data_IF_103025293275
#
_entry.id   IF_103025293275
#
_cell.length_a   1.000
_cell.length_b   1.000
_cell.length_c   1.000
_cell.angle_alpha   90.00
_cell.angle_beta   90.00
_cell.angle_gamma   90.00
#
_symmetry.space_group_name_H-M   'P 1'
#
loop_
_entity.id
_entity.type
_entity.pdbx_description
1 polymer ?
#
# COMPACT_ATOMS: atom_id res chain seq x y z
N UNK A 1 -8.20 9.66 -1.75
CA UNK A 1 -7.51 7.78 -2.54
C UNK A 1 -6.91 6.87 -1.70
N UNK A 2 -5.73 7.61 -1.05
CA UNK A 2 -5.53 6.43 0.17
C UNK A 2 -6.16 6.31 1.19
N UNK A 3 -6.87 6.72 1.73
CA UNK A 3 -8.03 6.41 2.77
C UNK A 3 -8.98 5.10 2.43
N UNK A 4 -8.72 4.48 1.29
CA UNK A 4 -9.74 3.10 1.01
C UNK A 4 -8.51 1.90 1.63
N UNK A 5 -6.97 2.32 1.49
CA UNK A 5 -6.22 1.18 1.44
C UNK A 5 -6.39 0.91 3.25
N UNK A 6 -6.28 1.59 4.35
CA UNK A 6 -6.80 1.54 5.58
C UNK A 6 -7.72 0.57 6.43
N UNK A 7 -9.11 0.67 5.22
CA UNK A 7 -9.95 -0.10 5.97
C UNK A 7 -9.97 -1.65 6.05
N UNK A 8 -8.83 -2.00 5.04
CA UNK A 8 -8.24 -3.50 5.29
C UNK A 8 -6.65 -3.79 5.70
N UNK A 9 -6.22 -2.75 5.42
CA UNK A 9 -4.56 -2.50 6.18
C UNK A 9 -4.38 -2.13 7.33
N UNK A 10 -5.55 -2.00 8.00
CA UNK A 10 -5.65 -1.32 9.15
C UNK A 10 -4.77 0.17 10.00
N UNK A 11 -5.45 1.14 10.73
CA UNK A 11 -5.14 2.26 11.00
C UNK A 11 -3.59 2.97 10.43
N UNK A 12 -3.45 3.32 9.33
CA UNK A 12 -2.45 3.80 8.69
C UNK A 12 -1.17 3.09 8.38
N UNK A 13 -2.27 1.67 7.86
CA UNK A 13 -0.95 0.51 7.51
C UNK A 13 -0.61 -0.42 8.55
N UNK A 14 -1.39 -0.57 9.67
CA UNK A 14 -1.18 -1.51 11.08
C UNK A 14 -2.15 -2.05 11.25
N UNK A 15 -2.03 -3.42 10.46
CA UNK A 15 -3.09 -4.34 10.62
C UNK A 15 -2.41 -5.40 11.61
N UNK A 16 -3.92 -5.19 12.72
CA UNK A 16 -3.49 -6.61 13.94
C UNK A 16 -3.58 -7.80 13.52
N UNK A 17 -4.12 -8.38 12.40
CA UNK A 17 -4.63 -9.29 11.58
C UNK A 17 -3.68 -10.03 10.89
N UNK A 18 -3.90 -10.95 10.16
CA UNK A 18 -3.62 -11.64 8.86
C UNK A 18 -3.29 -10.36 7.55
N UNK A 19 -3.23 -9.72 7.24
CA UNK A 19 -3.76 -8.29 6.31
C UNK A 19 -2.35 -8.06 6.41
N UNK A 20 -1.31 -7.90 5.59
CA UNK A 20 0.03 -7.40 5.87
C UNK A 20 -0.01 -5.87 6.26
N UNK A 21 1.13 -5.61 6.95
CA UNK A 21 1.04 -4.37 7.25
C UNK A 21 1.89 -3.63 6.22
N UNK A 22 1.42 -2.04 6.18
CA UNK A 22 2.01 -1.36 4.66
C UNK A 22 2.73 -0.02 5.56
N UNK A 23 3.42 -0.51 7.04
CA UNK A 23 3.87 0.93 7.40
C UNK A 23 5.63 0.61 7.40
N UNK A 24 5.91 -0.91 7.28
CA UNK A 24 7.17 -1.19 6.88
C UNK A 24 7.72 -1.26 6.00
N UNK A 25 7.49 -0.83 5.20
CA UNK A 25 7.72 -0.95 3.03
C UNK A 25 7.90 0.16 2.25
N UNK A 26 9.17 0.20 1.92
CA UNK A 26 9.37 1.97 0.93
C UNK A 26 8.39 2.23 0.35
N UNK A 27 8.28 3.36 -0.26
CA UNK A 27 7.72 3.74 -1.49
C UNK A 27 7.35 3.15 -2.70
N UNK A 28 9.01 3.05 -3.06
CA UNK A 28 9.49 1.95 -3.90
C UNK A 28 9.01 0.74 -3.98
N UNK A 29 8.93 -0.07 -3.04
CA UNK A 29 8.82 -1.40 -3.10
C UNK A 29 6.63 -1.76 -2.68
N UNK A 30 6.28 -0.95 -2.12
CA UNK A 30 5.33 -0.71 -1.80
C UNK A 30 4.68 -0.68 -4.23
N UNK A 31 5.43 0.79 -4.78
CA UNK A 31 4.78 0.56 -5.94
C UNK A 31 4.90 -0.44 -6.74
N UNK A 32 5.92 -0.98 -6.55
CA UNK A 32 6.48 -2.06 -7.35
C UNK A 32 5.54 -3.34 -6.86
N UNK A 33 4.91 -3.78 -5.68
CA UNK A 33 3.93 -4.45 -5.20
C UNK A 33 2.76 -4.82 -5.84
N UNK A 34 2.18 -3.46 -6.13
CA UNK A 34 0.89 -2.79 -6.86
C UNK A 34 1.13 -3.28 -8.28
N UNK A 35 2.38 -2.68 -8.57
CA UNK A 35 2.33 -3.33 -10.13
C UNK A 35 2.38 -4.76 -10.36
N UNK A 36 3.06 -5.49 -9.32
CA UNK A 36 3.13 -7.00 -9.72
C UNK A 36 1.46 -7.52 -9.15
N UNK A 37 0.90 -7.14 -8.28
CA UNK A 37 -0.52 -7.76 -8.14
C UNK A 37 -0.91 -6.99 -9.25
N UNK A 38 -1.12 -6.42 -10.21
CA UNK A 38 -1.67 -5.55 -11.37
C UNK A 38 -1.84 -6.52 -12.74
N UNK A 39 -0.18 -6.97 -12.47
CA UNK A 39 0.06 -7.67 -13.38
C UNK A 39 0.18 -8.79 -13.31
N UNK A 40 -0.55 -9.67 -12.32
CA UNK A 40 -0.75 -11.32 -11.53
C UNK A 40 1.12 -11.82 -11.71
N UNK A 41 1.74 -11.11 -11.54
CA UNK A 41 2.77 -11.53 -10.79
C UNK A 41 3.33 -12.03 -9.37
N UNK A 42 2.42 -11.20 -8.61
CA UNK A 42 2.24 -11.81 -7.76
C UNK A 42 0.89 -12.49 -7.37
N UNK A 43 0.57 -13.70 -7.14
CA UNK A 43 -0.64 -14.06 -6.42
C UNK A 43 -1.24 -13.36 -5.45
N UNK A 44 -2.27 -13.00 -5.68
CA UNK A 44 -3.43 -12.09 -4.48
C UNK A 44 -4.90 -12.64 -4.22
N UNK A 45 -5.46 -12.42 -3.17
CA UNK A 45 -7.00 -13.03 -3.16
C UNK A 45 -7.83 -11.84 -3.38
N UNK A 46 -7.17 -10.65 -3.60
CA UNK A 46 -8.22 -9.44 -3.24
C UNK A 46 -7.36 -8.34 -3.98
N UNK A 47 -6.09 -7.87 -3.70
CA UNK A 47 -5.44 -6.80 -3.77
C UNK A 47 -5.27 -6.76 -5.60
N UNK A 48 -5.12 -7.87 -6.75
CA UNK A 48 -4.48 -7.62 -8.06
C UNK A 48 -5.99 -7.30 -8.75
N UNK A 49 -7.41 -7.65 -7.89
CA UNK A 49 -8.78 -6.73 -8.41
C UNK A 49 -8.59 -4.72 -8.49
N UNK A 50 -8.16 -5.19 -6.80
CA UNK A 50 -7.97 -3.71 -6.63
C UNK A 50 -6.59 -3.04 -7.47
N UNK A 51 -5.35 -3.32 -7.51
CA UNK A 51 -4.09 -2.74 -8.51
C UNK A 51 -4.75 -2.35 -9.26
N UNK A 52 -5.17 -3.77 -10.09
CA UNK A 52 -5.62 -3.28 -11.88
C UNK A 52 -7.23 -2.05 -11.52
N UNK A 53 -7.85 -1.37 -10.85
CA UNK A 53 -8.14 -0.14 -10.89
C UNK A 53 -7.69 1.24 -10.79
N UNK A 54 -6.39 0.95 -10.82
CA UNK A 54 -5.60 2.16 -10.44
C UNK A 54 -4.12 2.34 -11.99
N UNK A 55 -4.16 3.39 -12.11
CA UNK A 55 -3.32 3.95 -13.17
C UNK A 55 -1.65 3.63 -12.24
N UNK A 56 -0.61 3.80 -13.32
CA UNK A 56 0.88 3.79 -12.95
C UNK A 56 1.11 5.32 -11.94
N UNK A 57 0.50 5.85 -12.40
CA UNK A 57 0.47 7.10 -11.69
C UNK A 57 -0.38 7.98 -10.03
N UNK A 58 -1.48 6.93 -10.00
CA UNK A 58 -1.85 6.72 -8.92
C UNK A 58 -1.13 5.61 -8.12
N UNK A 59 -0.94 4.87 -8.46
CA UNK A 59 0.23 3.50 -7.82
C UNK A 59 1.50 4.34 -7.07
N UNK A 60 1.57 5.16 -7.80
CA UNK A 60 3.44 5.95 -7.37
C UNK A 60 2.25 7.08 -6.09
N UNK A 61 1.73 7.66 -6.23
CA UNK A 61 0.80 8.52 -5.52
C UNK A 61 0.50 7.91 -3.95
N UNK A 62 0.11 6.71 -4.25
CA UNK A 62 -0.62 5.86 -3.27
C UNK A 62 0.75 5.22 -2.49
N UNK A 63 1.59 4.81 -3.00
CA UNK A 63 2.96 4.73 -1.92
C UNK A 63 3.89 5.51 -1.82
N UNK A 64 3.62 6.80 -2.13
CA UNK A 64 4.49 7.77 -1.71
C UNK A 64 3.63 7.87 -0.81
N UNK A 65 2.70 8.06 -0.56
CA UNK A 65 1.76 8.36 0.47
C UNK A 65 1.41 7.44 1.82
N UNK A 66 1.69 6.30 1.33
CA UNK A 66 1.49 5.22 2.76
C UNK A 66 3.37 5.35 3.47
N UNK A 67 4.13 5.72 2.58
CA UNK A 67 5.77 5.70 2.79
C UNK A 67 5.66 7.00 3.80
N UNK A 68 5.08 8.03 3.28
CA UNK A 68 5.23 9.50 4.11
C UNK A 68 4.40 9.44 5.27
N UNK A 69 3.58 8.81 5.01
CA UNK A 69 2.90 8.50 6.51
C UNK A 69 3.84 7.39 7.80
N UNK A 70 4.65 6.79 6.92
CA UNK A 70 5.80 6.76 8.37
C UNK A 70 6.77 7.52 8.40
N UNK A 71 7.03 8.33 7.82
CA UNK A 71 8.32 9.63 7.67
C UNK A 71 7.82 10.04 8.50
N UNK A 72 6.09 10.78 8.78
CA UNK A 72 5.46 11.47 9.68
C UNK A 72 5.23 11.04 10.83
N UNK A 73 5.42 9.87 11.04
CA UNK A 73 5.39 9.24 12.51
C UNK A 73 6.94 8.71 13.12
N UNK A 74 7.97 8.21 12.40
CA UNK A 74 8.97 7.86 12.68
C UNK A 74 10.06 9.32 12.98
N UNK A 75 9.36 10.34 12.78
CA UNK A 75 10.18 11.91 12.93
C UNK A 75 9.42 12.91 13.92
N UNK A 76 8.33 12.13 14.53
CA UNK A 76 7.30 12.72 15.45
C UNK A 76 7.30 11.96 16.30
N UNK A 77 8.00 12.13 17.91
CA UNK A 77 7.97 12.29 19.21
C UNK A 77 7.24 10.70 19.68
#
# INVERSE_FOLDING_TARGET
>A
MANNCFGCHGPAGISPGSIPRLDQFSAEYLAQALRDFKTDKRPSTVMGRHARAYSEAEIDAIARHIAGLRKNRGGAQ
#
